data_IF_367212605161
#
_entry.id   IF_367212605161
#
_cell.length_a   1.000
_cell.length_b   1.000
_cell.length_c   1.000
_cell.angle_alpha   90.00
_cell.angle_beta   90.00
_cell.angle_gamma   90.00
#
_symmetry.space_group_name_H-M   'P 1'
#
loop_
_entity.id
_entity.type
_entity.pdbx_description
1 polymer ?
#
# COMPACT_ATOMS: atom_id res chain seq x y z
N UNK A 1 -0.48 -14.92 18.25
CA UNK A 1 0.08 -16.35 19.00
C UNK A 1 -0.17 -17.01 18.71
N UNK A 2 0.52 -18.61 18.97
CA UNK A 2 0.43 -19.76 18.27
C UNK A 2 -0.97 -20.12 17.79
N UNK A 3 -1.44 -19.54 18.15
CA UNK A 3 -2.96 -19.95 17.63
C UNK A 3 -3.29 -19.67 16.44
N UNK A 4 -2.93 -17.80 16.30
CA UNK A 4 -3.04 -17.59 14.82
C UNK A 4 -2.30 -17.49 13.99
N UNK A 5 -1.38 -18.40 14.22
CA UNK A 5 -0.22 -19.05 12.90
C UNK A 5 -0.88 -19.88 12.71
N UNK A 6 -1.56 -20.36 13.93
CA UNK A 6 -2.04 -22.03 13.22
C UNK A 6 -3.11 -21.24 12.08
N UNK A 7 -3.83 -20.37 12.66
CA UNK A 7 -5.59 -20.02 11.75
C UNK A 7 -4.79 -19.48 10.61
N UNK A 8 -3.47 -18.51 10.35
CA UNK A 8 -3.41 -18.21 9.40
C UNK A 8 -2.69 -19.37 8.48
N UNK A 9 -2.38 -20.56 8.74
CA UNK A 9 -2.02 -21.59 8.09
C UNK A 9 -2.86 -22.66 7.36
N UNK A 10 -4.04 -22.46 8.08
CA UNK A 10 -5.60 -22.91 7.79
C UNK A 10 -6.01 -22.27 6.66
N UNK A 11 -6.26 -20.58 6.42
CA UNK A 11 -6.19 -20.03 6.00
C UNK A 11 -5.64 -20.38 4.09
N UNK A 12 -4.53 -20.58 4.70
CA UNK A 12 -3.41 -20.64 3.27
C UNK A 12 -4.06 -22.27 2.67
N UNK A 13 -4.53 -23.41 3.31
CA UNK A 13 -4.47 -25.00 3.01
C UNK A 13 -5.80 -24.71 2.17
N UNK A 14 -7.16 -23.90 2.78
CA UNK A 14 -8.43 -23.73 2.42
C UNK A 14 -8.41 -22.69 0.54
N UNK A 15 -7.62 -21.98 1.31
CA UNK A 15 -7.42 -20.98 0.08
C UNK A 15 -6.52 -21.83 -0.70
N UNK A 16 -5.72 -22.28 -1.15
CA UNK A 16 -4.36 -22.87 -2.15
C UNK A 16 -4.00 -22.02 -2.88
N UNK A 17 -3.70 -20.61 -2.43
CA UNK A 17 -3.40 -19.35 -3.14
C UNK A 17 -2.47 -20.17 -4.61
N UNK A 18 -2.22 -19.24 -5.28
CA UNK A 18 -1.02 -19.70 -6.21
C UNK A 18 0.25 -18.38 -5.63
N UNK A 19 -0.43 -17.58 -5.47
CA UNK A 19 0.48 -16.13 -5.10
C UNK A 19 0.11 -15.25 -4.26
N UNK A 20 1.14 -15.62 -2.81
CA UNK A 20 0.62 -14.68 -1.52
C UNK A 20 1.67 -13.46 -2.06
N UNK A 21 0.94 -12.33 -1.44
CA UNK A 21 1.72 -11.14 -1.65
C UNK A 21 1.86 -10.06 -0.75
N UNK A 22 2.47 -9.78 -0.14
CA UNK A 22 2.76 -8.78 1.11
C UNK A 22 3.17 -7.97 0.77
N UNK A 23 2.20 -6.60 1.92
CA UNK A 23 3.03 -5.58 2.03
C UNK A 23 3.65 -5.37 2.85
N UNK A 24 4.92 -4.60 2.75
CA UNK A 24 5.87 -4.64 4.14
C UNK A 24 6.48 -3.62 4.27
N UNK A 25 6.05 -3.38 5.55
CA UNK A 25 6.90 -2.18 6.34
C UNK A 25 8.04 -2.72 7.22
N UNK A 26 9.29 -1.61 7.20
CA UNK A 26 10.71 -2.03 7.91
C UNK A 26 10.31 -3.05 9.03
N UNK A 27 9.47 -2.74 10.48
CA UNK A 27 9.20 -3.36 11.67
C UNK A 27 8.65 -4.65 11.52
N UNK A 28 8.03 -4.53 10.29
CA UNK A 28 6.98 -6.19 10.17
C UNK A 28 8.03 -6.82 9.52
N UNK A 29 9.39 -6.62 8.97
CA UNK A 29 9.91 -7.85 8.14
C UNK A 29 10.42 -8.84 9.00
N UNK A 30 11.07 -8.71 10.11
CA UNK A 30 11.79 -9.27 11.04
C UNK A 30 10.51 -10.74 11.68
N UNK A 31 8.91 -10.22 11.26
CA UNK A 31 7.86 -10.69 11.83
C UNK A 31 8.07 -11.53 10.57
N UNK A 32 8.01 -11.16 9.46
CA UNK A 32 7.79 -11.89 8.11
C UNK A 32 8.21 -13.36 8.33
N UNK A 33 10.45 -12.63 8.56
CA UNK A 33 10.79 -13.84 8.23
C UNK A 33 10.85 -14.85 8.73
N UNK A 34 10.54 -14.52 10.02
CA UNK A 34 10.06 -16.08 10.87
C UNK A 34 9.14 -17.23 10.47
N UNK A 35 7.90 -16.70 9.68
CA UNK A 35 7.00 -17.09 8.91
C UNK A 35 7.69 -17.79 7.61
N UNK A 36 9.00 -17.22 7.19
CA UNK A 36 8.84 -17.21 5.51
C UNK A 36 9.20 -18.97 5.64
N UNK A 37 9.97 -19.45 6.40
CA UNK A 37 10.29 -20.73 6.13
C UNK A 37 9.28 -21.94 6.36
N UNK A 38 8.34 -21.97 7.05
CA UNK A 38 7.00 -22.62 7.24
C UNK A 38 6.15 -22.10 6.23
N UNK A 39 6.12 -20.99 5.85
CA UNK A 39 5.12 -20.79 4.55
C UNK A 39 5.87 -21.80 3.35
N UNK A 40 7.08 -21.54 3.23
CA UNK A 40 7.44 -22.63 2.05
C UNK A 40 7.37 -24.20 2.26
N UNK A 41 7.79 -24.35 3.32
CA UNK A 41 7.23 -25.95 3.74
C UNK A 41 5.91 -26.73 3.45
N UNK A 42 5.01 -25.88 3.59
CA UNK A 42 3.71 -25.78 3.27
C UNK A 42 2.75 -26.20 2.30
N UNK A 43 3.85 -25.18 1.35
CA UNK A 43 2.89 -25.36 -0.14
C UNK A 43 4.09 -24.17 -1.03
N UNK A 44 3.81 -25.33 -2.64
CA UNK A 44 4.46 -23.90 -3.60
C UNK A 44 4.56 -22.76 -3.45
N UNK A 45 3.71 -21.86 -2.89
CA UNK A 45 3.59 -20.90 -3.20
C UNK A 45 4.41 -20.00 -3.54
N UNK A 46 4.26 -19.03 -4.59
CA UNK A 46 4.91 -18.03 -5.37
C UNK A 46 5.05 -16.73 -4.39
N UNK A 47 5.89 -16.14 -4.13
CA UNK A 47 5.60 -14.76 -3.14
C UNK A 47 6.05 -13.65 -3.80
N UNK A 48 5.42 -13.02 -3.21
CA UNK A 48 5.48 -11.16 -4.02
C UNK A 48 5.50 -10.28 -2.97
N UNK A 49 6.51 -9.45 -2.82
CA UNK A 49 6.89 -8.57 -1.04
C UNK A 49 6.57 -7.11 -1.88
N UNK A 50 6.19 -6.13 -1.37
CA UNK A 50 6.04 -4.86 -1.93
C UNK A 50 6.24 -4.13 -0.60
N UNK A 51 5.88 -2.55 -0.71
CA UNK A 51 5.85 -1.70 0.44
C UNK A 51 7.23 -1.00 0.39
N UNK A 52 7.15 -0.60 1.82
CA UNK A 52 8.41 0.54 2.26
C UNK A 52 9.42 -0.85 2.25
N UNK A 53 9.27 -1.38 2.68
CA UNK A 53 10.48 -3.10 3.17
C UNK A 53 11.59 -3.00 2.37
N UNK A 54 10.52 -3.04 0.68
CA UNK A 54 10.62 -3.93 -0.36
C UNK A 54 11.34 -2.76 -1.14
N UNK A 55 11.12 -1.92 -1.22
CA UNK A 55 11.77 -0.67 -1.73
C UNK A 55 13.15 0.23 -1.30
N UNK A 56 13.21 0.20 0.46
CA UNK A 56 14.19 0.44 1.52
C UNK A 56 15.21 -0.32 1.43
N UNK A 57 15.24 -1.67 1.55
CA UNK A 57 16.09 -2.94 1.85
C UNK A 57 16.20 -4.08 0.65
N UNK A 58 15.97 -3.43 -0.43
CA UNK A 58 15.85 -4.87 -2.02
C UNK A 58 16.78 -5.87 -1.50
N UNK A 59 17.83 -5.74 -1.89
CA UNK A 59 18.98 -6.85 -1.69
C UNK A 59 18.60 -8.06 -0.52
N UNK A 60 18.20 -7.48 0.44
CA UNK A 60 17.81 -8.08 1.67
C UNK A 60 16.40 -8.71 1.13
N UNK A 61 15.55 -8.34 0.92
CA UNK A 61 14.04 -8.79 0.86
C UNK A 61 13.90 -9.33 -0.22
N UNK A 62 14.84 -9.20 -1.10
CA UNK A 62 14.83 -10.61 -2.28
C UNK A 62 14.92 -11.87 -2.14
N UNK A 63 15.91 -12.34 -0.68
CA UNK A 63 16.20 -13.55 -0.32
C UNK A 63 14.83 -14.43 0.50
N UNK A 64 13.45 -13.44 0.85
CA UNK A 64 12.72 -13.91 0.89
C UNK A 64 10.85 -13.99 0.17
N UNK A 65 11.65 -13.81 -0.96
CA UNK A 65 10.48 -14.12 -2.04
C UNK A 65 10.77 -14.39 -3.20
N UNK A 66 9.82 -15.18 -4.49
CA UNK A 66 10.46 -14.93 -5.97
C UNK A 66 10.16 -14.13 -6.37
N UNK A 67 8.91 -13.02 -6.05
CA UNK A 67 8.96 -11.58 -6.57
C UNK A 67 9.04 -10.23 -5.56
N UNK A 68 9.78 -9.40 -6.26
CA UNK A 68 10.07 -8.24 -5.34
C UNK A 68 9.54 -7.10 -6.38
N UNK A 69 8.76 -6.10 -5.19
CA UNK A 69 8.23 -4.42 -6.02
C UNK A 69 8.77 -3.35 -5.51
N UNK A 70 9.59 -3.15 -6.09
CA UNK A 70 10.00 -2.26 -5.59
C UNK A 70 9.40 -0.60 -6.24
N UNK A 71 9.13 0.09 -5.35
CA UNK A 71 8.23 1.49 -5.57
C UNK A 71 6.98 1.15 -5.70
N UNK A 72 6.15 1.95 -6.70
CA UNK A 72 4.53 1.86 -6.59
C UNK A 72 4.49 0.69 -7.49
N UNK A 73 3.32 0.24 -7.18
CA UNK A 73 2.93 -1.17 -7.71
C UNK A 73 1.75 -1.36 -8.48
N UNK A 74 0.54 -0.40 -8.20
CA UNK A 74 -0.74 -0.70 -8.78
C UNK A 74 -0.94 -1.06 -10.32
N UNK A 75 0.32 -0.56 -11.39
CA UNK A 75 0.28 -1.17 -12.91
C UNK A 75 1.17 -2.19 -12.88
N UNK A 76 2.46 -2.55 -12.38
CA UNK A 76 3.42 -3.20 -12.48
C UNK A 76 3.09 -4.90 -11.51
N UNK A 77 2.13 -4.91 -11.21
CA UNK A 77 1.89 -6.23 -9.91
C UNK A 77 0.74 -6.49 -11.31
N UNK A 78 0.04 -5.69 -11.53
CA UNK A 78 -1.12 -6.53 -12.57
C UNK A 78 -0.81 -6.83 -14.18
N UNK A 79 0.65 -6.03 -14.26
CA UNK A 79 1.44 -6.88 -15.46
C UNK A 79 2.32 -8.24 -15.10
N UNK A 80 2.62 -8.03 -13.98
CA UNK A 80 3.09 -9.62 -13.15
C UNK A 80 2.52 -10.68 -13.07
N UNK A 81 1.23 -10.16 -12.84
CA UNK A 81 -0.44 -11.40 -12.45
C UNK A 81 -0.27 -11.60 -14.00
N UNK A 82 -0.27 -10.92 -14.87
CA UNK A 82 -0.64 -11.14 -16.19
C UNK A 82 0.50 -12.79 -16.59
N UNK A 83 1.91 -11.87 -16.53
CA UNK A 83 2.78 -13.12 -16.63
C UNK A 83 3.47 -14.15 -16.20
N UNK A 84 2.10 -14.14 -14.89
CA UNK A 84 2.10 -15.47 -13.56
C UNK A 84 1.15 -16.34 -14.33
N UNK A 85 0.01 -16.08 -14.75
CA UNK A 85 -1.21 -16.43 -15.42
C UNK A 85 -1.06 -17.25 -16.63
N UNK A 86 -0.21 -17.53 -17.68
CA UNK A 86 0.48 -17.54 -18.30
C UNK A 86 1.72 -18.33 -18.34
N UNK A 87 2.21 -18.47 -17.19
CA UNK A 87 3.66 -19.26 -16.94
C UNK A 87 4.55 -18.61 -17.42
N UNK A 88 4.80 -16.96 -18.03
CA UNK A 88 5.67 -16.54 -18.45
C UNK A 88 7.09 -15.55 -17.08
N UNK A 89 8.18 -15.57 -17.75
CA UNK A 89 9.00 -14.75 -16.65
C UNK A 89 8.80 -13.01 -16.70
N UNK A 90 8.97 -12.53 -15.94
CA UNK A 90 8.31 -11.17 -15.71
C UNK A 90 9.78 -10.26 -16.48
N UNK A 91 10.39 -10.64 -17.64
CA UNK A 91 11.80 -10.12 -18.04
C UNK A 91 11.54 -8.51 -18.68
N UNK A 92 10.30 -8.21 -18.81
CA UNK A 92 9.96 -7.09 -19.12
C UNK A 92 8.27 -6.25 -18.44
N UNK A 93 8.72 -6.46 -17.36
CA UNK A 93 7.83 -6.03 -15.95
C UNK A 93 8.46 -5.36 -15.37
N UNK A 94 8.41 -3.96 -15.04
CA UNK A 94 9.48 -2.90 -14.55
C UNK A 94 8.87 -3.04 -12.98
N UNK A 95 10.17 -2.09 -12.04
CA UNK A 95 9.87 -2.67 -10.96
C UNK A 95 10.02 -3.74 -10.15
N UNK A 96 9.95 -4.63 -10.87
CA UNK A 96 9.95 -6.16 -10.35
C UNK A 96 10.94 -6.97 -10.40
N UNK A 97 11.75 -7.27 -9.42
CA UNK A 97 12.35 -7.96 -9.73
C UNK A 97 12.47 -9.62 -8.89
N UNK A 98 12.98 -10.36 -9.22
CA UNK A 98 12.62 -12.09 -9.49
C UNK A 98 14.19 -12.89 -9.63
N UNK A 99 13.82 -14.15 -9.12
CA UNK A 99 14.94 -15.01 -8.99
C UNK A 99 14.34 -15.61 -10.41
N UNK A 100 16.08 -15.66 -11.16
CA UNK A 100 16.03 -16.86 -12.00
C UNK A 100 17.23 -17.59 -12.21
N UNK A 101 16.74 -18.84 -11.87
CA UNK A 101 17.78 -19.95 -11.04
C UNK A 101 18.68 -19.45 -10.02
N UNK A 102 20.07 -19.08 -10.31
CA UNK A 102 20.83 -18.59 -9.36
C UNK A 102 20.95 -17.40 -9.20
N UNK A 103 20.28 -16.52 -10.47
CA UNK A 103 20.49 -14.53 -10.73
C UNK A 103 19.22 -14.32 -9.97
N UNK A 104 19.53 -13.17 -9.27
CA UNK A 104 18.42 -12.02 -9.04
C UNK A 104 18.69 -11.15 -10.33
N UNK A 105 17.59 -11.06 -11.21
CA UNK A 105 16.94 -9.98 -12.34
C UNK A 105 16.34 -8.65 -11.54
N UNK A 106 17.01 -7.65 -11.69
CA UNK A 106 16.29 -6.16 -11.21
C UNK A 106 16.09 -5.81 -12.56
N UNK A 107 14.68 -5.45 -12.30
CA UNK A 107 13.87 -4.74 -13.14
C UNK A 107 14.29 -3.18 -12.93
N UNK A 108 14.32 -1.83 -14.06
CA UNK A 108 14.26 -0.71 -13.70
C UNK A 108 12.66 0.07 -12.88
N UNK A 109 12.62 0.40 -12.37
CA UNK A 109 11.76 1.51 -11.91
C UNK A 109 11.00 2.06 -12.60
N UNK A 110 9.93 2.29 -12.84
CA UNK A 110 9.45 2.90 -14.06
C UNK A 110 8.95 4.23 -13.84
N UNK A 111 9.01 5.29 -14.60
CA UNK A 111 8.51 6.92 -13.93
C UNK A 111 6.72 6.78 -13.05
N UNK A 112 6.91 7.58 -12.02
CA UNK A 112 5.52 7.85 -11.19
C UNK A 112 4.28 8.16 -12.16
N UNK A 113 3.34 7.38 -12.26
CA UNK A 113 1.89 8.47 -12.99
C UNK A 113 1.80 9.33 -12.42
N UNK A 114 1.47 10.65 -12.64
CA UNK A 114 1.15 11.94 -12.18
C UNK A 114 -0.62 11.87 -11.86
N UNK A 115 -1.36 11.19 -12.43
CA UNK A 115 -2.80 11.09 -12.42
C UNK A 115 -2.76 9.77 -11.01
N UNK A 116 -3.39 10.16 -9.87
CA UNK A 116 -3.69 8.92 -9.13
C UNK A 116 -5.05 8.87 -8.73
N UNK A 117 -6.03 9.91 -9.97
CA UNK A 117 -7.12 9.56 -9.73
C UNK A 117 -7.85 8.41 -10.69
N UNK A 118 -6.75 8.16 -11.39
CA UNK A 118 -7.13 6.77 -12.64
C UNK A 118 -7.05 6.04 -12.02
N UNK A 119 -6.77 5.31 -10.73
CA UNK A 119 -6.78 3.77 -9.94
C UNK A 119 -8.81 4.36 -9.11
N UNK A 120 -8.96 2.72 -8.93
CA UNK A 120 -10.35 2.84 -8.37
C UNK A 120 -10.39 2.89 -6.75
N UNK A 121 -10.87 3.70 -6.39
CA UNK A 121 -11.43 4.24 -5.35
C UNK A 121 -11.20 2.55 -4.19
N UNK A 122 -10.14 2.62 -2.74
CA UNK A 122 -10.18 1.43 -2.26
C UNK A 122 -11.91 0.69 -1.83
N UNK A 123 -11.76 -0.66 -2.54
CA UNK A 123 -13.17 -1.34 -1.70
C UNK A 123 -12.95 -1.64 -0.63
N UNK A 124 -14.11 -1.38 0.13
CA UNK A 124 -14.54 -1.89 1.62
C UNK A 124 -15.78 -2.72 1.23
N UNK A 125 -15.63 -4.21 1.44
CA UNK A 125 -16.38 -5.14 1.38
C UNK A 125 -15.73 -6.52 1.70
N UNK A 126 -16.84 -7.75 1.73
CA UNK A 126 -16.61 -8.87 2.52
C UNK A 126 -16.38 -9.94 1.58
N UNK A 127 -16.41 -9.49 0.93
CA UNK A 127 -16.58 -10.70 -0.85
C UNK A 127 -15.37 -11.04 -0.93
N UNK A 128 -14.04 -10.33 -0.56
CA UNK A 128 -12.49 -11.10 -0.85
C UNK A 128 -11.64 -10.72 0.56
N UNK A 129 -12.32 -10.30 2.21
CA UNK A 129 -11.97 -9.33 2.99
C UNK A 129 -11.98 -10.85 4.14
N UNK A 130 -10.60 -10.86 4.63
CA UNK A 130 -10.90 -11.55 6.41
C UNK A 130 -9.77 -11.46 6.84
N UNK A 131 -9.55 -11.23 7.99
CA UNK A 131 -8.32 -11.26 9.41
C UNK A 131 -8.53 -11.90 10.55
N UNK A 132 -7.23 -11.95 10.99
CA UNK A 132 -6.98 -12.76 12.02
C UNK A 132 -6.98 -12.30 13.57
N UNK A 133 -7.93 -11.98 14.39
CA UNK A 133 -7.16 -11.57 15.53
C UNK A 133 -8.49 -12.01 17.02
N UNK A 134 -7.48 -12.16 17.94
CA UNK A 134 -8.31 -12.72 18.98
C UNK A 134 -8.54 -13.86 18.97
N UNK A 135 -7.44 -14.73 17.88
CA UNK A 135 -7.49 -16.26 18.21
C UNK A 135 -8.76 -16.52 17.30
N UNK A 136 -9.11 -15.83 15.84
CA UNK A 136 -10.51 -16.01 15.85
C UNK A 136 -10.06 -15.30 13.84
N UNK A 137 -10.81 -16.05 13.08
CA UNK A 137 -10.98 -15.71 11.41
C UNK A 137 -12.51 -14.99 11.47
N UNK A 138 -11.63 -13.56 11.20
CA UNK A 138 -12.84 -12.80 10.75
C UNK A 138 -13.18 -12.51 9.39
N UNK A 139 -14.51 -12.88 8.62
CA UNK A 139 -14.89 -12.83 7.26
C UNK A 139 -15.21 -11.45 6.87
N UNK A 140 -14.60 -10.27 7.18
CA UNK A 140 -15.18 -9.30 6.99
C UNK A 140 -14.30 -8.27 6.59
N UNK A 141 -14.52 -7.24 6.02
CA UNK A 141 -13.25 -6.16 5.84
C UNK A 141 -13.16 -5.43 7.82
N UNK A 142 -11.82 -5.15 7.84
CA UNK A 142 -11.97 -4.86 9.15
C UNK A 142 -12.39 -3.15 9.31
N UNK A 143 -12.21 -2.57 8.12
CA UNK A 143 -12.81 -1.45 8.42
C UNK A 143 -14.37 -1.12 8.22
N UNK A 144 -15.49 -2.01 8.21
CA UNK A 144 -16.24 -1.91 8.20
C UNK A 144 -17.03 -1.97 10.15
N UNK A 145 -16.31 -2.39 10.84
CA UNK A 145 -16.66 -2.12 12.47
C UNK A 145 -15.80 -1.27 12.80
N UNK A 146 -14.72 -0.36 12.40
CA UNK A 146 -13.89 0.59 12.27
C UNK A 146 -14.66 2.37 13.08
N UNK A 147 -14.01 2.79 13.81
CA UNK A 147 -14.42 4.19 14.42
C UNK A 147 -13.34 5.66 13.13
N UNK A 148 -12.33 4.56 12.77
CA UNK A 148 -11.45 5.53 11.90
C UNK A 148 -11.17 4.66 10.39
N UNK A 149 -10.86 5.53 9.46
CA UNK A 149 -10.95 5.31 8.20
C UNK A 149 -9.47 6.06 7.64
N UNK A 150 -8.50 5.42 6.98
CA UNK A 150 -7.23 6.09 6.48
C UNK A 150 -7.54 5.86 5.27
N UNK A 151 -7.01 7.30 4.29
CA UNK A 151 -6.55 7.97 3.05
C UNK A 151 -5.90 8.37 3.18
N UNK A 152 -5.12 8.67 2.13
CA UNK A 152 -4.16 9.89 1.46
C UNK A 152 -5.40 10.76 -0.09
N UNK A 153 -4.82 11.65 0.13
CA UNK A 153 -5.22 13.04 -1.04
C UNK A 153 -4.23 13.38 -2.10
N UNK A 154 -2.84 12.86 -1.58
CA UNK A 154 -1.89 12.23 -2.44
C UNK A 154 -0.84 12.01 -2.07
N UNK A 155 0.21 11.85 -3.30
CA UNK A 155 1.52 10.70 -2.80
C UNK A 155 2.93 11.85 -3.23
N UNK A 156 4.03 11.87 -2.05
CA UNK A 156 5.39 12.32 -2.61
C UNK A 156 5.56 13.27 -1.26
N UNK A 157 6.95 13.64 -1.22
CA UNK A 157 7.08 14.66 -0.38
C UNK A 157 8.14 15.43 -0.14
N UNK A 158 8.20 16.80 -0.47
CA UNK A 158 9.13 17.72 -1.25
C UNK A 158 10.03 18.42 -0.14
N UNK A 159 10.12 17.74 0.71
CA UNK A 159 11.45 17.13 1.84
C UNK A 159 12.22 15.91 1.36
N UNK A 160 13.73 16.43 2.29
CA UNK A 160 14.90 15.54 1.54
C UNK A 160 15.89 15.44 3.22
N UNK A 161 14.71 15.17 4.52
CA UNK A 161 14.91 15.15 5.92
C UNK A 161 15.77 14.12 5.83
N UNK A 162 17.30 14.11 6.86
CA UNK A 162 18.25 13.35 6.63
C UNK A 162 17.68 12.11 7.62
N UNK A 163 16.83 12.17 8.12
CA UNK A 163 16.09 10.75 9.00
C UNK A 163 15.21 10.40 8.67
N UNK A 164 14.75 11.02 7.10
CA UNK A 164 13.33 9.62 6.98
C UNK A 164 13.45 8.90 5.35
N UNK A 165 12.56 8.16 5.66
CA UNK A 165 12.71 6.97 4.28
C UNK A 165 12.09 7.71 3.32
N UNK A 166 11.64 9.04 3.18
CA UNK A 166 11.19 9.27 2.01
C UNK A 166 12.16 9.66 1.52
N UNK A 167 13.47 10.47 1.84
CA UNK A 167 14.34 10.61 1.39
C UNK A 167 15.47 10.02 0.83
N UNK A 168 14.87 8.53 0.60
CA UNK A 168 15.80 7.04 0.48
C UNK A 168 14.79 7.01 -1.23
N UNK A 169 13.37 7.11 -0.76
CA UNK A 169 12.74 7.59 -2.11
C UNK A 169 12.97 8.71 -3.07
N UNK A 170 13.50 9.84 -2.94
CA UNK A 170 13.67 11.14 -3.27
C UNK A 170 14.72 10.61 -3.90
N UNK A 171 16.14 9.70 -3.55
CA UNK A 171 17.12 9.92 -3.62
C UNK A 171 17.85 8.39 -4.61
N UNK A 172 16.87 7.54 -4.52
CA UNK A 172 17.48 6.58 -4.98
C UNK A 172 16.51 5.85 -5.79
N UNK A 173 14.99 5.75 -5.53
CA UNK A 173 13.83 5.08 -5.78
C UNK A 173 13.42 5.56 -7.20
N UNK A 174 13.11 6.89 -7.19
CA UNK A 174 12.37 7.76 -7.54
C UNK A 174 12.74 9.29 -8.06
N UNK A 175 14.10 9.38 -8.35
CA UNK A 175 15.44 10.85 -8.54
C UNK A 175 13.88 11.84 -9.04
N UNK A 176 14.24 12.82 -8.57
CA UNK A 176 13.38 13.66 -9.11
C UNK A 176 11.50 13.96 -9.17
N UNK A 177 11.14 12.57 -9.47
CA UNK A 177 10.19 12.49 -9.17
C UNK A 177 8.95 12.96 -7.67
N UNK A 178 9.92 11.77 -6.80
CA UNK A 178 8.97 11.84 -5.25
C UNK A 178 8.99 13.07 -4.98
N UNK A 179 9.79 14.41 -5.19
CA UNK A 179 9.39 15.53 -4.52
C UNK A 179 8.54 16.17 -4.99
N UNK A 180 7.81 15.74 -6.26
CA UNK A 180 6.67 16.44 -6.60
C UNK A 180 5.76 15.70 -5.63
N UNK A 181 4.46 16.14 -5.05
CA UNK A 181 3.23 15.59 -4.41
C UNK A 181 2.30 15.47 -5.72
N UNK A 182 1.90 14.63 -6.14
CA UNK A 182 1.14 14.10 -6.85
C UNK A 182 -0.41 14.08 -6.08
N UNK A 183 -1.46 14.38 -6.61
CA UNK A 183 -3.10 14.71 -6.26
C UNK A 183 -3.86 13.93 -6.57
N UNK A 184 -5.14 13.32 -5.90
CA UNK A 184 -6.48 12.72 -6.40
C UNK A 184 -6.98 14.24 -6.62
N UNK A 185 -7.65 13.78 -7.82
CA UNK A 185 -8.97 15.41 -7.63
C UNK A 185 -9.95 15.00 -6.76
N UNK A 186 -10.23 16.29 -6.46
CA UNK A 186 -11.80 16.18 -5.54
C UNK A 186 -12.47 15.48 -5.42
N UNK A 187 -12.91 15.02 -6.38
CA UNK A 187 -14.07 14.19 -6.73
C UNK A 187 -13.66 13.21 -6.63
N UNK A 188 -12.21 12.54 -7.23
CA UNK A 188 -11.94 10.95 -6.54
C UNK A 188 -12.06 11.06 -4.92
N UNK A 189 -11.90 11.54 -3.95
CA UNK A 189 -11.54 12.16 -2.71
C UNK A 189 -12.83 12.02 -2.33
N UNK A 190 -13.79 12.86 -2.40
CA UNK A 190 -15.03 12.60 -2.14
C UNK A 190 -15.76 11.84 -2.15
N UNK A 191 -15.59 10.79 -3.50
CA UNK A 191 -16.64 9.90 -4.17
C UNK A 191 -15.92 8.26 -2.94
N UNK A 192 -14.59 8.75 -2.63
CA UNK A 192 -14.15 7.76 -1.63
C UNK A 192 -14.67 7.54 -0.31
N UNK A 193 -14.42 8.84 0.30
CA UNK A 193 -14.98 8.92 1.65
C UNK A 193 -16.67 9.00 1.39
N UNK A 194 -17.44 9.41 0.66
CA UNK A 194 -18.95 9.28 0.74
C UNK A 194 -19.33 7.43 0.97
N UNK A 195 -18.27 6.57 0.07
CA UNK A 195 -18.27 5.10 -0.10
C UNK A 195 -18.11 4.72 1.70
N UNK A 196 -16.82 5.11 2.15
CA UNK A 196 -16.53 4.88 3.56
C UNK A 196 -17.34 5.83 4.68
N UNK A 197 -17.97 6.88 4.43
CA UNK A 197 -19.17 7.12 5.20
C UNK A 197 -20.38 6.19 5.17
N UNK A 198 -20.48 5.44 3.94
CA UNK A 198 -21.92 4.67 4.11
C UNK A 198 -21.67 3.44 4.29
N UNK A 199 -20.43 2.46 3.82
CA UNK A 199 -20.03 1.30 4.71
C UNK A 199 -19.02 0.99 5.72
N UNK A 200 -18.64 1.78 6.74
CA UNK A 200 -18.47 2.01 8.14
C UNK A 200 -19.08 2.30 8.86
N UNK A 201 -19.86 1.57 9.81
CA UNK A 201 -20.75 1.30 10.42
C UNK A 201 -20.96 2.83 11.83
N UNK A 202 -19.49 2.39 12.24
CA UNK A 202 -19.20 3.39 13.09
C UNK A 202 -18.32 4.56 13.10
N UNK A 203 -18.37 5.33 11.93
CA UNK A 203 -17.45 5.96 11.30
C UNK A 203 -17.37 7.28 12.23
N UNK A 204 -15.79 7.95 13.05
CA UNK A 204 -15.79 8.60 13.78
C UNK A 204 -14.72 9.78 13.13
N UNK A 205 -13.79 9.05 12.58
CA UNK A 205 -12.54 10.04 12.25
C UNK A 205 -12.29 9.62 10.96
N UNK A 206 -11.86 10.66 9.97
CA UNK A 206 -10.89 10.11 8.88
C UNK A 206 -9.33 10.27 9.14
N UNK A 207 -8.24 9.46 8.70
CA UNK A 207 -6.91 9.86 9.16
C UNK A 207 -6.75 10.10 7.56
N UNK A 208 -5.67 10.83 7.37
CA UNK A 208 -5.35 11.56 5.95
C UNK A 208 -3.82 11.41 6.28
N UNK A 209 -3.01 9.98 5.72
CA UNK A 209 -1.84 9.35 5.44
C UNK A 209 -1.17 9.80 4.93
N UNK A 210 -1.13 11.07 4.15
CA UNK A 210 -0.22 12.03 3.00
C UNK A 210 1.27 11.97 3.84
N UNK A 211 2.34 11.59 3.95
CA UNK A 211 3.43 12.28 3.64
C UNK A 211 3.85 13.46 4.42
N UNK A 212 3.08 14.59 3.62
CA UNK A 212 3.24 15.85 4.39
C UNK A 212 1.69 15.81 3.57
N UNK A 213 0.86 16.28 4.64
CA UNK A 213 -0.48 16.94 3.76
C UNK A 213 -0.66 18.66 3.94
N UNK A 214 -0.47 18.95 2.62
CA UNK A 214 0.04 20.00 1.60
C UNK A 214 -0.26 20.24 0.37
N UNK A 215 -2.07 20.23 0.84
CA UNK A 215 -2.74 20.25 -1.04
C UNK A 215 -2.44 21.83 -1.94
N UNK A 216 -2.76 22.00 -2.77
CA UNK A 216 -2.85 23.46 -3.38
C UNK A 216 -3.78 24.33 -2.74
N UNK A 217 -3.59 25.61 -2.93
CA UNK A 217 -4.74 26.06 -2.48
C UNK A 217 -5.88 25.81 -3.44
N UNK A 218 -6.06 26.48 -4.56
CA UNK A 218 -7.59 26.28 -4.99
C UNK A 218 -8.23 24.56 -4.90
N UNK A 219 -7.58 23.42 -4.85
CA UNK A 219 -7.82 22.26 -4.37
C UNK A 219 -8.46 22.34 -3.00
N UNK A 220 -7.39 22.33 -2.60
CA UNK A 220 -7.61 23.01 -0.65
C UNK A 220 -9.56 23.98 -0.22
N UNK A 221 -9.82 24.63 -0.94
CA UNK A 221 -10.42 25.24 -0.90
C UNK A 221 -11.88 24.54 -1.82
N UNK A 222 -11.94 24.38 -2.88
CA UNK A 222 -12.51 23.43 -3.40
C UNK A 222 -13.10 22.06 -2.21
N UNK A 223 -12.18 21.35 -1.88
CA UNK A 223 -12.01 20.02 -1.06
C UNK A 223 -12.82 20.91 0.73
N UNK A 224 -12.02 21.40 0.63
CA UNK A 224 -12.66 21.90 2.19
C UNK A 224 -14.44 22.41 2.57
N UNK A 225 -14.53 23.16 1.44
CA UNK A 225 -16.13 23.11 0.92
C UNK A 225 -16.87 22.21 0.72
N UNK A 226 -16.21 21.42 0.02
CA UNK A 226 -17.03 20.06 -0.06
C UNK A 226 -17.30 19.43 0.98
N UNK A 227 -16.24 18.69 1.77
CA UNK A 227 -15.82 18.35 3.05
C UNK A 227 -16.43 18.49 3.84
N UNK A 228 -16.93 20.28 4.10
CA UNK A 228 -18.16 20.57 5.37
C UNK A 228 -19.44 20.23 4.72
N UNK A 229 -19.81 20.01 3.54
CA UNK A 229 -20.92 19.74 2.95
C UNK A 229 -21.32 18.59 2.97
N UNK A 230 -20.87 17.69 2.18
CA UNK A 230 -21.00 16.02 2.06
C UNK A 230 -20.40 15.05 3.11
N UNK A 231 -18.65 15.81 3.78
CA UNK A 231 -18.54 14.30 4.89
C UNK A 231 -18.70 14.76 6.13
N UNK A 232 -18.27 15.99 6.47
CA UNK A 232 -18.10 16.88 7.94
C UNK A 232 -18.03 15.58 9.01
N UNK A 233 -17.56 15.37 8.49
CA UNK A 233 -16.31 13.99 9.61
C UNK A 233 -15.06 14.68 10.20
N UNK A 234 -14.91 14.53 11.54
CA UNK A 234 -13.45 14.66 12.34
C UNK A 234 -12.14 14.17 11.72
N UNK A 235 -11.26 14.95 10.98
CA UNK A 235 -9.89 14.26 10.38
C UNK A 235 -8.89 14.66 11.24
N UNK A 236 -7.79 13.55 11.19
CA UNK A 236 -6.38 13.71 11.21
C UNK A 236 -5.54 13.82 9.95
N UNK A 237 -4.46 15.01 10.46
CA UNK A 237 -3.38 15.09 9.11
C UNK A 237 -1.97 15.15 9.66
N UNK A 238 -1.27 14.79 9.08
CA UNK A 238 0.08 15.09 8.94
C UNK A 238 0.16 16.72 8.34
N UNK A 239 0.86 17.83 8.83
CA UNK A 239 1.33 19.00 8.06
C UNK A 239 2.89 19.15 8.58
N UNK A 240 3.39 20.13 7.27
CA UNK A 240 4.77 20.81 8.06
C UNK A 240 4.86 22.32 8.31
N UNK A 241 4.85 22.44 10.05
CA UNK A 241 4.36 23.72 10.52
C UNK A 241 4.59 24.93 9.77
N UNK A 242 5.71 24.70 8.66
CA UNK A 242 6.10 25.87 7.60
C UNK A 242 5.14 26.41 7.16
N UNK A 243 3.95 25.41 6.35
CA UNK A 243 3.65 25.54 5.29
C UNK A 243 2.09 25.94 5.59
N UNK A 244 1.69 26.30 7.15
CA UNK A 244 0.46 26.74 7.58
C UNK A 244 -0.01 28.62 7.05
N UNK A 245 -1.00 29.14 6.92
CA UNK A 245 -1.53 30.36 7.08
C UNK A 245 -2.39 30.17 7.47
N UNK A 246 -2.96 31.45 7.72
CA UNK A 246 -4.23 31.73 8.55
C UNK A 246 -5.63 31.77 7.81
N UNK A 247 -5.40 31.91 6.23
CA UNK A 247 -6.66 31.33 5.23
C UNK A 247 -6.47 29.82 5.36
#
# INVERSE_FOLDING_TARGET
>A
TKVEEKLFYSVLNDLKPQLLAFSLVSPNFKLYQRFYPEIKRRGSYKILIGGWQASLNPEETIKYCDYLCVGEGEEVILKLIEKIKIGSMPIDVPNIWFKCSNIIVKQKVEPLNSDLSKYPIPIIDNKCSLYIHNNKIHYEDPYINNVRYGTNIGRGCPYKCTYCSNSYMVNKVYPGQWSKIRYRTVDHVIAELKQAKEKILGLKCINFYDEVFLPQKEWAKEFFKRYKKEINIPFYCMFFPGTCKEE
#
